data_IF_230287914692
#
_entry.id   IF_230287914692
#
_cell.length_a   1.000
_cell.length_b   1.000
_cell.length_c   1.000
_cell.angle_alpha   90.00
_cell.angle_beta   90.00
_cell.angle_gamma   90.00
#
_symmetry.space_group_name_H-M   'P 1'
#
loop_
_entity.id
_entity.type
_entity.pdbx_description
1 polymer ?
#
# COMPACT_ATOMS: atom_id res chain seq x y z
N UNK A 1 -21.67 -13.23 -12.58
CA UNK A 1 -21.89 -11.63 -12.18
C UNK A 1 -21.70 -11.36 -11.19
N UNK A 2 -22.67 -11.91 -10.29
CA UNK A 2 -22.78 -11.30 -8.64
C UNK A 2 -21.85 -12.39 -7.91
N UNK A 3 -21.59 -13.55 -8.41
CA UNK A 3 -20.60 -14.71 -7.28
C UNK A 3 -18.96 -13.68 -7.64
N UNK A 4 -18.70 -13.12 -8.82
CA UNK A 4 -17.05 -12.45 -9.04
C UNK A 4 -16.89 -11.15 -7.53
N UNK A 5 -18.04 -10.50 -7.96
CA UNK A 5 -18.20 -9.55 -7.09
C UNK A 5 -17.81 -10.01 -5.51
N UNK A 6 -18.43 -10.82 -5.35
CA UNK A 6 -18.73 -11.51 -4.01
C UNK A 6 -16.90 -12.18 -3.77
N UNK A 7 -16.48 -12.85 -4.52
CA UNK A 7 -15.21 -12.99 -4.19
C UNK A 7 -14.36 -12.34 -4.34
N UNK A 8 -14.79 -11.24 -4.89
CA UNK A 8 -13.39 -9.97 -4.55
C UNK A 8 -13.52 -9.23 -3.20
N UNK A 9 -14.76 -8.93 -2.96
CA UNK A 9 -15.16 -8.40 -1.30
C UNK A 9 -14.68 -9.38 -0.60
N UNK A 10 -14.57 -10.47 -0.62
CA UNK A 10 -14.34 -11.97 0.82
C UNK A 10 -12.67 -11.71 0.68
N UNK A 11 -12.31 -11.80 -0.82
CA UNK A 11 -10.84 -11.84 -0.56
C UNK A 11 -9.97 -10.59 -0.70
N UNK A 12 -10.09 -9.08 -0.70
CA UNK A 12 -10.00 -7.97 -0.29
C UNK A 12 -10.08 -7.56 1.25
N UNK A 13 -8.60 -6.28 1.31
CA UNK A 13 -8.43 -6.29 3.04
C UNK A 13 -9.33 -4.41 2.51
N UNK A 14 -9.99 -4.21 3.29
CA UNK A 14 -10.87 -2.66 3.64
C UNK A 14 -9.60 -2.02 3.49
N UNK A 15 -9.30 -0.47 3.00
CA UNK A 15 -7.91 0.49 3.36
C UNK A 15 -8.27 1.01 4.87
N UNK A 16 -9.35 0.74 5.99
CA UNK A 16 -9.31 0.88 7.11
C UNK A 16 -8.81 0.73 8.09
N UNK A 17 -8.52 -1.07 7.52
CA UNK A 17 -7.53 -1.76 8.30
C UNK A 17 -5.90 -1.40 7.91
N UNK A 18 -5.75 -0.57 7.68
CA UNK A 18 -4.35 0.26 6.82
C UNK A 18 -3.79 1.49 7.79
N UNK A 19 -2.46 1.60 8.23
CA UNK A 19 -2.40 2.72 8.88
C UNK A 19 -1.14 3.53 7.51
N UNK A 20 -1.31 4.79 7.52
CA UNK A 20 -0.50 5.31 6.68
C UNK A 20 0.59 6.58 7.16
N UNK A 21 1.46 6.67 6.56
CA UNK A 21 2.65 7.85 7.03
C UNK A 21 2.91 8.46 5.55
N UNK A 22 3.52 9.57 5.70
CA UNK A 22 4.57 10.42 4.47
C UNK A 22 5.51 10.18 4.45
N UNK A 23 6.30 9.41 3.70
CA UNK A 23 8.02 8.70 3.36
C UNK A 23 8.44 10.08 2.30
N UNK A 24 9.48 10.33 1.61
CA UNK A 24 10.52 10.99 1.43
C UNK A 24 10.46 11.01 -0.21
N UNK A 25 10.22 11.97 -0.72
CA UNK A 25 10.04 11.79 -2.37
C UNK A 25 11.19 10.86 -3.04
N UNK A 26 11.98 10.63 -2.48
CA UNK A 26 13.28 9.97 -2.49
C UNK A 26 13.01 8.17 -2.87
N UNK A 27 11.83 8.03 -2.60
CA UNK A 27 11.60 6.40 -2.83
C UNK A 27 10.90 6.37 -4.36
N UNK A 28 10.55 7.61 -4.76
CA UNK A 28 10.31 7.63 -6.92
C UNK A 28 11.42 7.56 -7.52
N UNK A 29 12.72 7.40 -7.00
CA UNK A 29 13.50 7.11 -7.96
C UNK A 29 14.02 5.24 -7.56
N UNK A 30 13.70 4.17 -8.78
CA UNK A 30 13.82 3.12 -8.11
C UNK A 30 15.49 2.51 -8.05
N UNK A 31 16.47 3.68 -8.31
CA UNK A 31 17.98 2.88 -7.64
C UNK A 31 18.22 3.18 -6.59
N UNK A 32 17.08 4.01 -5.55
CA UNK A 32 17.22 3.96 -4.16
C UNK A 32 16.90 2.81 -3.65
N UNK A 33 17.22 1.65 -2.87
CA UNK A 33 16.78 0.59 -2.62
C UNK A 33 17.45 0.58 -0.74
N UNK A 34 17.58 1.57 0.03
CA UNK A 34 17.55 1.80 1.19
C UNK A 34 16.56 1.86 2.08
N UNK A 35 16.54 1.74 3.30
CA UNK A 35 15.60 0.89 4.23
C UNK A 35 15.00 2.36 4.79
N UNK A 36 15.64 3.76 4.27
CA UNK A 36 14.90 4.94 5.11
C UNK A 36 14.07 5.46 4.25
N UNK A 37 13.25 4.77 3.26
CA UNK A 37 12.60 4.84 1.90
C UNK A 37 11.11 4.36 2.71
N UNK A 38 11.03 3.79 3.52
CA UNK A 38 9.79 3.35 4.25
C UNK A 38 9.71 4.14 5.89
N UNK A 39 10.55 5.18 5.95
CA UNK A 39 10.61 5.69 7.58
C UNK A 39 9.88 7.16 7.19
N UNK A 40 8.98 7.31 8.42
CA UNK A 40 8.56 8.70 8.60
C UNK A 40 9.55 9.95 8.12
N UNK A 41 8.66 10.77 7.52
CA UNK A 41 9.40 12.18 7.66
C UNK A 41 8.85 13.31 8.64
#
# INVERSE_FOLDING_TARGET
GKEAAEIAADGSVPADKFIWHAVTRAVGNVKNQGAELIQPI
#
